data_IF_049137913321
#
_entry.id   IF_049137913321
#
_cell.length_a   1.000
_cell.length_b   1.000
_cell.length_c   1.000
_cell.angle_alpha   90.00
_cell.angle_beta   90.00
_cell.angle_gamma   90.00
#
_symmetry.space_group_name_H-M   'P 1'
#
loop_
_entity.id
_entity.type
_entity.pdbx_description
1 polymer ?
#
# COMPACT_ATOMS: atom_id res chain seq x y z
N UNK A 1 1.48 37.97 -23.48
CA UNK A 1 1.04 36.57 -23.76
C UNK A 1 -0.05 36.92 -23.02
N UNK A 2 -0.85 36.11 -22.80
CA UNK A 2 -1.98 35.71 -21.95
C UNK A 2 -1.02 34.58 -20.60
N UNK A 3 -0.83 34.62 -19.27
CA UNK A 3 -0.29 33.57 -18.61
C UNK A 3 -1.10 32.60 -18.60
N UNK A 4 -0.44 31.22 -19.06
CA UNK A 4 -1.09 30.44 -19.42
C UNK A 4 -1.18 29.73 -18.32
N UNK A 5 -2.19 28.85 -17.89
CA UNK A 5 -2.55 28.74 -15.99
C UNK A 5 -3.58 27.17 -16.68
N UNK A 6 -3.15 26.05 -15.62
CA UNK A 6 -4.14 24.77 -15.70
C UNK A 6 -5.17 25.15 -15.65
N UNK A 7 -6.37 24.78 -16.08
CA UNK A 7 -7.72 24.85 -15.62
C UNK A 7 -7.94 24.75 -14.05
N UNK A 8 -8.88 25.47 -13.26
CA UNK A 8 -9.21 25.43 -12.26
C UNK A 8 -10.91 24.88 -11.84
N UNK A 9 -10.42 23.74 -11.27
CA UNK A 9 -11.93 23.20 -10.43
C UNK A 9 -12.70 24.43 -9.54
N UNK A 10 -14.38 24.51 -10.35
CA UNK A 10 -15.27 25.32 -9.60
C UNK A 10 -15.03 25.41 -8.34
N UNK A 11 -15.78 26.57 -7.71
CA UNK A 11 -16.16 26.10 -6.07
C UNK A 11 -16.77 25.16 -5.38
N UNK A 12 -17.70 25.03 -6.34
CA UNK A 12 -18.11 23.54 -6.08
C UNK A 12 -17.83 22.26 -6.14
N UNK A 13 -16.82 22.33 -6.97
CA UNK A 13 -16.21 20.88 -7.63
C UNK A 13 -15.16 20.54 -6.20
N UNK A 14 -14.54 22.08 -5.67
CA UNK A 14 -13.63 21.74 -4.43
C UNK A 14 -14.15 21.62 -3.21
N UNK A 15 -14.93 21.74 -3.10
CA UNK A 15 -16.14 21.20 -2.09
C UNK A 15 -16.90 20.27 -1.77
N UNK A 16 -17.18 20.17 -3.01
CA UNK A 16 -17.37 17.79 -3.57
C UNK A 16 -16.22 17.24 -3.02
N UNK A 17 -14.94 17.37 -3.74
CA UNK A 17 -13.50 16.86 -3.79
C UNK A 17 -13.43 16.66 -2.65
N UNK A 18 -13.52 17.56 -1.31
CA UNK A 18 -13.39 17.37 -0.01
C UNK A 18 -14.16 16.58 0.57
N UNK A 19 -15.87 16.64 -0.09
CA UNK A 19 -16.74 16.19 1.11
C UNK A 19 -16.87 14.42 0.90
N UNK A 20 -16.57 14.73 -0.80
CA UNK A 20 -17.08 13.32 -1.32
C UNK A 20 -15.44 12.16 -1.50
N UNK A 21 -14.05 13.10 -1.45
CA UNK A 21 -12.74 12.33 -1.96
C UNK A 21 -12.03 12.25 -0.45
N UNK A 22 -11.95 13.43 -0.51
CA UNK A 22 -10.91 13.70 1.08
C UNK A 22 -11.00 13.62 2.28
N UNK A 23 -12.40 14.14 2.88
CA UNK A 23 -12.82 13.81 4.15
C UNK A 23 -13.18 12.13 4.25
N UNK A 24 -13.85 11.76 3.59
CA UNK A 24 -13.74 9.86 3.76
C UNK A 24 -12.67 9.34 3.62
N UNK A 25 -11.50 9.51 2.98
CA UNK A 25 -9.98 8.95 3.22
C UNK A 25 -9.57 9.42 4.67
N UNK A 26 -9.59 10.18 5.24
CA UNK A 26 -9.40 10.99 6.46
C UNK A 26 -10.00 10.76 7.35
N UNK A 27 -11.71 10.24 7.77
CA UNK A 27 -12.16 9.45 8.52
C UNK A 27 -12.44 8.09 8.92
N UNK A 28 -11.76 7.68 7.15
CA UNK A 28 -11.57 5.84 7.51
C UNK A 28 -10.25 5.65 8.52
N UNK A 29 -9.40 6.73 8.20
CA UNK A 29 -8.09 6.54 8.70
C UNK A 29 -6.78 6.13 7.49
N UNK A 30 -6.42 7.61 7.46
CA UNK A 30 -4.86 7.33 6.93
C UNK A 30 -3.87 6.43 6.86
N UNK A 31 -3.27 6.42 8.57
CA UNK A 31 -2.25 5.17 8.85
C UNK A 31 -2.68 4.02 9.06
N UNK A 32 -3.73 4.11 9.77
CA UNK A 32 -4.52 2.48 10.22
C UNK A 32 -5.52 2.99 9.90
N UNK A 33 -6.32 1.90 9.47
CA UNK A 33 -7.88 2.06 8.92
C UNK A 33 -8.85 1.47 10.25
N UNK A 34 -9.83 2.47 10.46
CA UNK A 34 -10.90 2.41 11.28
C UNK A 34 -11.96 1.84 11.13
N UNK A 35 -12.11 0.58 11.83
CA UNK A 35 -13.28 -0.78 11.07
C UNK A 35 -14.85 -0.06 11.46
N UNK A 36 -14.99 0.98 11.84
CA UNK A 36 -16.41 1.33 12.09
C UNK A 36 -16.51 2.19 10.90
N UNK A 37 -15.62 3.21 10.57
CA UNK A 37 -15.65 4.21 9.42
C UNK A 37 -15.63 3.46 8.14
N UNK A 38 -14.77 2.35 8.30
CA UNK A 38 -14.85 1.28 6.90
C UNK A 38 -15.88 1.06 6.86
N UNK A 39 -16.43 0.21 7.53
CA UNK A 39 -17.98 0.00 7.55
C UNK A 39 -18.80 0.83 6.94
N UNK A 40 -19.06 2.41 7.07
CA UNK A 40 -19.90 3.05 7.09
C UNK A 40 -19.62 3.44 5.87
N UNK A 41 -18.74 3.53 5.72
CA UNK A 41 -18.23 3.86 4.08
C UNK A 41 -18.87 2.80 2.99
N UNK A 42 -18.53 1.71 3.18
CA UNK A 42 -19.17 0.34 2.29
C UNK A 42 -20.25 0.67 2.49
N UNK A 43 -21.29 0.41 3.30
CA UNK A 43 -22.67 0.57 3.36
C UNK A 43 -23.48 1.73 2.53
N UNK A 44 -22.73 2.69 2.66
CA UNK A 44 -23.31 4.47 2.42
C UNK A 44 -22.78 4.54 0.64
N UNK A 45 -21.61 3.51 0.19
CA UNK A 45 -21.49 3.71 -1.07
C UNK A 45 -20.91 4.95 -1.25
N UNK A 46 -19.79 5.65 -0.50
CA UNK A 46 -18.95 6.28 -0.06
C UNK A 46 -17.91 6.38 -1.23
N UNK A 47 -16.99 5.50 -1.63
CA UNK A 47 -16.49 5.10 -2.75
C UNK A 47 -17.02 5.23 -4.35
N UNK A 48 -18.27 4.75 -4.40
CA UNK A 48 -18.86 4.73 -5.61
C UNK A 48 -18.94 6.30 -5.95
N UNK A 49 -19.57 7.26 -5.09
CA UNK A 49 -19.88 8.49 -4.93
C UNK A 49 -18.73 9.02 -5.77
N UNK A 50 -17.42 8.88 -4.87
CA UNK A 50 -16.05 9.56 -5.27
C UNK A 50 -15.46 9.34 -6.49
N UNK A 51 -15.78 7.83 -6.92
CA UNK A 51 -15.23 7.30 -8.38
C UNK A 51 -16.53 8.20 -9.49
N UNK A 52 -17.39 8.28 -9.24
CA UNK A 52 -18.52 8.93 -10.04
C UNK A 52 -18.18 10.32 -9.63
N UNK A 53 -17.78 11.23 -9.20
CA UNK A 53 -17.24 12.66 -9.20
C UNK A 53 -15.98 12.88 -10.05
N UNK A 54 -15.15 12.02 -9.49
CA UNK A 54 -13.97 12.01 -10.49
C UNK A 54 -14.12 11.51 -11.97
N UNK A 55 -15.08 10.59 -11.99
CA UNK A 55 -15.39 10.66 -13.68
C UNK A 55 -16.12 11.81 -14.07
N UNK A 56 -16.69 12.47 -13.41
CA UNK A 56 -17.03 13.68 -14.08
C UNK A 56 -15.80 14.69 -14.37
N UNK A 57 -15.27 15.17 -13.25
CA UNK A 57 -14.15 16.53 -13.36
C UNK A 57 -13.21 15.67 -14.66
N UNK A 58 -12.87 14.49 -14.90
CA UNK A 58 -12.32 14.01 -16.10
C UNK A 58 -12.75 14.23 -17.28
N UNK A 59 -14.41 14.00 -17.09
CA UNK A 59 -15.07 14.70 -18.62
C UNK A 59 -14.35 16.22 -18.85
N UNK A 60 -14.83 16.95 -17.36
CA UNK A 60 -14.88 18.49 -17.67
C UNK A 60 -13.44 19.13 -18.30
N UNK A 61 -12.39 18.42 -17.34
CA UNK A 61 -10.85 18.91 -17.36
C UNK A 61 -9.91 17.90 -18.61
N UNK A 62 -9.98 16.90 -19.06
CA UNK A 62 -9.48 15.79 -19.86
C UNK A 62 -8.78 14.80 -19.27
N UNK A 63 -7.55 14.86 -19.64
CA UNK A 63 -6.01 14.12 -18.69
C UNK A 63 -5.40 15.22 -17.79
N UNK A 64 -5.10 16.03 -18.30
CA UNK A 64 -4.44 17.09 -17.28
C UNK A 64 -4.18 17.59 -16.28
N UNK A 65 -3.29 18.28 -15.70
CA UNK A 65 -3.26 18.72 -14.16
C UNK A 65 -4.64 19.99 -14.01
N UNK A 66 -5.11 19.77 -12.86
CA UNK A 66 -6.50 20.94 -12.90
C UNK A 66 -6.17 21.48 -11.25
N UNK A 67 -6.30 22.75 -10.88
CA UNK A 67 -6.31 23.30 -9.93
C UNK A 67 -7.68 22.99 -8.84
N UNK A 68 -7.48 22.64 -7.90
CA UNK A 68 -8.70 22.36 -6.91
C UNK A 68 -8.71 22.52 -5.57
N UNK A 69 -9.38 23.37 -4.72
CA UNK A 69 -9.50 23.10 -3.37
C UNK A 69 -9.74 22.06 -2.87
N UNK A 70 -9.40 22.06 -1.69
CA UNK A 70 -9.21 20.54 -0.99
C UNK A 70 -9.21 21.61 0.57
N UNK A 71 -10.53 21.45 1.18
CA UNK A 71 -10.46 22.38 2.61
C UNK A 71 -10.48 23.58 2.16
N UNK A 72 -9.58 24.08 2.94
CA UNK A 72 -8.50 25.82 2.76
C UNK A 72 -7.72 25.92 1.53
N UNK A 73 -6.67 24.20 1.37
CA UNK A 73 -5.85 25.25 0.75
C UNK A 73 -6.09 24.72 -0.86
N UNK A 74 -5.43 25.17 -2.04
CA UNK A 74 -5.24 24.75 -3.02
C UNK A 74 -4.17 23.87 -4.11
N UNK A 75 -4.52 22.76 -4.17
CA UNK A 75 -3.79 21.31 -4.91
C UNK A 75 -3.92 21.11 -6.19
N UNK A 76 -2.63 20.60 -6.83
CA UNK A 76 -2.73 20.46 -8.18
C UNK A 76 -2.80 18.37 -8.33
N UNK A 77 -4.65 18.55 -8.94
CA UNK A 77 -5.04 16.95 -9.11
C UNK A 77 -4.40 16.74 -10.59
N UNK A 78 -4.12 15.42 -10.41
CA UNK A 78 -3.15 14.96 -11.20
C UNK A 78 -4.82 13.75 -12.13
N UNK A 79 -5.06 13.53 -12.95
CA UNK A 79 -6.14 12.83 -13.39
C UNK A 79 -5.38 11.82 -14.58
N UNK A 80 -4.73 12.42 -15.48
CA UNK A 80 -4.18 11.25 -16.16
C UNK A 80 -3.06 10.55 -16.11
N UNK A 81 -2.54 9.62 -16.63
CA UNK A 81 -1.33 8.85 -16.69
C UNK A 81 -0.17 9.87 -17.16
N UNK A 82 0.02 10.54 -17.83
CA UNK A 82 0.80 11.58 -17.98
C UNK A 82 1.58 12.42 -17.01
N UNK A 83 0.71 13.38 -16.60
CA UNK A 83 0.96 14.37 -15.09
C UNK A 83 1.27 13.18 -14.46
N UNK A 84 0.83 12.40 -14.17
CA UNK A 84 1.13 10.92 -12.97
C UNK A 84 2.31 10.26 -13.04
N UNK A 85 2.77 10.17 -14.18
CA UNK A 85 4.32 9.74 -14.95
C UNK A 85 5.46 10.70 -14.33
N UNK A 86 5.29 12.27 -14.69
CA UNK A 86 6.11 13.05 -14.59
C UNK A 86 6.35 13.44 -13.27
N UNK A 87 4.74 13.40 -12.06
CA UNK A 87 5.68 13.73 -10.96
C UNK A 87 6.15 12.58 -10.23
N UNK A 88 5.85 11.32 -10.46
CA UNK A 88 6.42 10.13 -10.27
C UNK A 88 7.80 9.87 -10.51
N UNK A 89 8.34 10.19 -12.18
CA UNK A 89 9.62 10.30 -12.53
C UNK A 89 10.39 11.17 -12.54
N UNK A 90 9.91 12.44 -11.75
CA UNK A 90 10.72 13.70 -11.18
C UNK A 90 10.75 13.65 -9.81
N UNK A 91 10.67 12.40 -9.03
CA UNK A 91 10.53 12.78 -7.53
C UNK A 91 12.09 11.81 -7.25
N UNK A 92 12.57 11.77 -5.98
CA UNK A 92 12.37 12.88 -5.15
C UNK A 92 12.07 14.64 -5.18
N UNK A 93 13.00 15.00 -6.32
CA UNK A 93 13.14 16.74 -6.93
C UNK A 93 13.06 16.56 -8.32
N UNK A 94 12.10 17.75 -9.04
CA UNK A 94 11.08 18.56 -7.53
C UNK A 94 9.94 17.85 -7.23
N UNK A 95 9.85 16.70 -7.19
CA UNK A 95 8.51 16.05 -6.66
C UNK A 95 8.80 15.23 -5.26
N UNK A 96 8.36 16.13 -4.03
CA UNK A 96 8.87 15.18 -2.63
C UNK A 96 7.93 14.35 -2.52
N UNK A 97 8.11 13.52 -1.98
CA UNK A 97 7.16 12.15 -1.29
C UNK A 97 6.65 12.34 0.10
N UNK A 98 7.12 13.48 0.52
CA UNK A 98 6.48 14.35 2.15
C UNK A 98 5.76 15.29 2.21
N UNK A 99 5.05 15.33 1.30
CA UNK A 99 4.14 16.43 1.43
C UNK A 99 3.49 16.93 3.20
N UNK A 100 3.44 18.00 3.27
CA UNK A 100 3.15 18.41 4.95
C UNK A 100 1.79 17.67 5.86
N UNK A 101 1.13 17.49 5.27
CA UNK A 101 -0.09 16.22 5.65
C UNK A 101 0.36 15.20 6.27
N UNK A 102 1.34 14.69 5.02
CA UNK A 102 1.44 12.87 4.86
C UNK A 102 2.64 13.00 6.18
N UNK A 103 4.21 14.36 5.83
CA UNK A 103 4.80 13.98 7.55
C UNK A 103 4.99 14.25 8.63
N UNK A 104 3.76 15.14 9.12
CA UNK A 104 3.18 15.62 10.04
C UNK A 104 2.70 14.41 11.29
N UNK A 105 1.97 13.43 10.29
CA UNK A 105 0.74 12.61 10.86
C UNK A 105 1.52 11.63 11.09
N UNK A 106 3.05 10.81 10.07
CA UNK A 106 4.13 9.99 10.12
C UNK A 106 5.08 10.11 11.37
N UNK A 107 5.38 11.11 11.27
CA UNK A 107 6.48 11.94 11.79
C UNK A 107 6.55 11.23 13.32
N UNK A 108 5.25 10.74 13.80
CA UNK A 108 4.49 10.49 15.20
C UNK A 108 4.62 9.26 15.57
N UNK A 109 5.19 7.83 14.39
CA UNK A 109 5.48 7.23 14.92
C UNK A 109 6.57 6.42 13.38
N UNK A 110 7.06 7.00 12.66
CA UNK A 110 7.90 7.08 12.04
C UNK A 110 9.12 7.84 11.58
N UNK A 111 9.50 8.89 12.44
CA UNK A 111 9.71 10.02 11.72
C UNK A 111 11.16 10.56 10.95
N UNK A 112 11.75 9.24 10.74
CA UNK A 112 13.14 9.06 10.28
C UNK A 112 12.86 7.61 8.83
N UNK A 113 10.93 7.56 8.36
CA UNK A 113 11.13 6.88 7.33
C UNK A 113 11.56 7.07 6.25
N UNK A 114 12.12 6.41 5.02
CA UNK A 114 12.35 6.69 4.00
C UNK A 114 11.28 7.61 3.43
N UNK A 115 10.19 6.90 3.43
CA UNK A 115 8.86 7.68 2.70
C UNK A 115 8.68 8.95 2.89
N UNK A 116 9.25 9.44 3.96
CA UNK A 116 9.25 11.18 4.46
C UNK A 116 10.30 11.64 4.43
N UNK A 117 11.11 11.22 3.70
CA UNK A 117 12.57 11.70 4.01
C UNK A 117 12.73 13.07 2.21
N UNK A 118 13.66 13.71 2.63
CA UNK A 118 14.11 14.59 1.42
C UNK A 118 15.39 14.18 1.36
N UNK A 119 16.30 14.88 0.06
CA UNK A 119 17.76 14.92 0.37
C UNK A 119 17.79 15.77 0.96
N UNK A 120 19.68 15.83 1.33
CA UNK A 120 20.08 14.14 1.34
C UNK A 120 19.99 13.27 1.98
N UNK A 121 19.20 12.70 3.16
CA UNK A 121 18.66 11.47 3.96
C UNK A 121 17.86 10.91 3.39
N UNK A 122 16.95 11.28 2.26
CA UNK A 122 16.19 10.58 0.90
C UNK A 122 17.37 9.36 0.74
N UNK A 123 18.41 9.74 -0.13
CA UNK A 123 19.44 8.67 -0.69
C UNK A 123 19.99 7.79 0.18
N UNK A 124 20.42 8.50 1.32
CA UNK A 124 21.12 7.40 2.46
C UNK A 124 20.40 6.62 2.65
N UNK A 125 18.75 6.86 3.36
CA UNK A 125 18.15 5.69 3.45
C UNK A 125 17.59 5.00 2.00
N UNK A 126 17.44 5.66 1.37
CA UNK A 126 17.05 4.78 0.15
C UNK A 126 18.19 3.87 -0.27
N UNK A 127 19.34 3.96 -0.23
CA UNK A 127 20.20 2.88 -0.97
C UNK A 127 20.97 2.04 0.09
N UNK A 128 20.75 2.26 1.60
CA UNK A 128 20.76 1.39 3.21
C UNK A 128 19.27 0.44 2.67
N UNK A 129 17.73 1.09 2.42
CA UNK A 129 16.98 0.20 2.67
C UNK A 129 16.73 -0.69 1.07
N UNK A 130 17.34 0.10 -0.18
CA UNK A 130 17.28 -1.27 -1.32
C UNK A 130 18.71 -2.18 -1.19
N UNK A 131 19.89 -2.00 -0.54
CA UNK A 131 20.51 -2.87 -0.29
C UNK A 131 20.24 -3.94 0.58
N UNK A 132 19.50 -3.94 1.33
CA UNK A 132 19.09 -4.35 2.63
C UNK A 132 18.19 -5.70 2.21
N UNK A 133 17.46 -4.94 1.64
CA UNK A 133 15.82 -5.75 1.00
C UNK A 133 16.20 -6.74 -0.41
N UNK A 134 16.94 -5.90 -1.34
CA UNK A 134 17.58 -6.72 -2.37
C UNK A 134 18.24 -8.02 -1.91
N UNK A 135 19.48 -7.81 -1.34
CA UNK A 135 20.77 -8.56 -0.15
C UNK A 135 19.98 -10.12 0.74
N UNK A 136 18.44 -9.50 1.28
CA UNK A 136 18.03 -10.44 1.86
C UNK A 136 17.13 -10.97 1.18
N UNK A 137 16.26 -10.64 -0.15
CA UNK A 137 15.39 -11.26 -0.88
C UNK A 137 16.05 -12.18 -1.71
N UNK A 138 17.25 -11.88 -2.49
CA UNK A 138 18.24 -12.81 -3.10
C UNK A 138 19.03 -13.57 -1.94
N UNK A 139 19.39 -13.18 -0.85
CA UNK A 139 19.89 -14.49 0.14
C UNK A 139 19.18 -15.77 0.91
N UNK A 140 18.07 -15.12 1.35
CA UNK A 140 17.18 -15.79 2.23
C UNK A 140 15.98 -15.41 1.46
N UNK A 141 15.59 -16.16 0.15
CA UNK A 141 14.45 -15.95 -0.30
C UNK A 141 13.89 -17.31 0.39
N UNK A 142 14.73 -18.47 0.30
CA UNK A 142 13.93 -19.80 0.47
C UNK A 142 13.52 -19.75 1.88
N UNK A 143 14.73 -18.91 2.79
CA UNK A 143 14.06 -18.41 4.40
C UNK A 143 13.17 -18.02 4.39
N UNK A 144 13.05 -17.10 3.86
CA UNK A 144 11.24 -16.46 3.79
C UNK A 144 10.13 -16.77 3.57
N UNK A 145 10.05 -17.60 2.13
CA UNK A 145 9.17 -18.60 2.29
C UNK A 145 8.81 -19.63 3.12
N UNK A 146 9.65 -20.59 3.30
CA UNK A 146 9.46 -21.09 4.71
C UNK A 146 9.12 -20.39 5.85
N UNK A 147 9.31 -19.36 6.35
CA UNK A 147 8.51 -18.67 7.27
C UNK A 147 7.12 -18.53 6.94
N UNK A 148 7.31 -17.78 6.10
CA UNK A 148 5.82 -17.28 5.07
C UNK A 148 4.90 -19.05 5.13
N UNK A 149 5.57 -19.76 4.45
CA UNK A 149 4.61 -21.46 4.94
C UNK A 149 4.06 -21.68 5.97
N UNK A 150 5.04 -21.73 7.18
CA UNK A 150 4.86 -22.37 8.19
C UNK A 150 3.63 -21.17 9.25
N UNK A 151 4.01 -20.12 8.71
CA UNK A 151 2.55 -19.27 10.01
C UNK A 151 1.31 -19.60 8.74
N UNK A 152 1.09 -19.61 7.26
CA UNK A 152 0.32 -19.72 6.26
C UNK A 152 -0.52 -21.35 6.54
N UNK A 153 0.72 -22.61 7.03
CA UNK A 153 0.36 -23.59 7.38
C UNK A 153 -0.43 -23.87 8.63
N UNK A 154 -0.07 -23.33 9.59
CA UNK A 154 -1.18 -22.94 10.67
C UNK A 154 -2.28 -22.29 11.03
N UNK A 155 -2.21 -21.59 9.94
CA UNK A 155 -4.47 -20.99 9.83
C UNK A 155 -5.12 -21.78 10.19
N UNK A 156 -5.90 -21.26 10.99
CA UNK A 156 -7.00 -22.22 11.39
C UNK A 156 -8.26 -22.13 10.62
N UNK A 157 -9.21 -23.47 10.49
CA UNK A 157 -10.06 -23.60 9.44
C UNK A 157 -11.33 -22.53 9.35
N UNK A 158 -11.17 -22.00 10.59
CA UNK A 158 -12.31 -20.44 10.44
C UNK A 158 -11.44 -19.42 10.11
N UNK A 159 -11.01 -18.33 9.32
CA UNK A 159 -10.07 -17.12 9.13
C UNK A 159 -11.05 -15.75 8.63
N UNK A 160 -10.41 -15.02 9.94
CA UNK A 160 -11.18 -13.88 9.59
C UNK A 160 -9.28 -12.65 9.72
N UNK A 161 -10.04 -11.49 9.48
CA UNK A 161 -9.07 -10.77 9.23
C UNK A 161 -7.77 -10.72 10.54
N UNK A 162 -8.45 -10.60 12.00
CA UNK A 162 -7.72 -10.94 13.03
C UNK A 162 -6.46 -11.83 13.16
N UNK A 163 -7.17 -12.83 12.61
CA UNK A 163 -5.73 -14.16 12.64
C UNK A 163 -5.09 -13.58 11.51
N UNK A 164 -5.78 -13.86 10.34
CA UNK A 164 -4.35 -13.52 9.25
C UNK A 164 -3.75 -12.42 9.63
N UNK A 165 -4.21 -11.21 9.85
CA UNK A 165 -3.42 -9.94 10.28
C UNK A 165 -2.11 -10.98 11.35
N UNK A 166 -2.41 -11.48 12.28
CA UNK A 166 -1.51 -11.98 13.03
C UNK A 166 -0.70 -12.96 12.65
N UNK A 167 -0.90 -13.53 12.37
CA UNK A 167 -0.07 -14.48 11.17
C UNK A 167 1.03 -13.54 10.18
N UNK A 168 0.59 -13.00 9.47
CA UNK A 168 1.24 -11.91 8.45
C UNK A 168 2.34 -10.88 9.41
N UNK A 169 1.70 -10.48 10.52
CA UNK A 169 2.66 -9.60 11.72
C UNK A 169 3.85 -10.35 12.34
N UNK A 170 3.64 -11.63 12.85
CA UNK A 170 4.13 -12.63 12.92
C UNK A 170 5.56 -13.15 11.55
N UNK A 171 4.93 -13.51 10.28
CA UNK A 171 6.24 -13.52 9.54
C UNK A 171 6.92 -12.07 9.01
N UNK A 172 6.28 -11.39 9.38
CA UNK A 172 7.20 -9.64 9.18
C UNK A 172 8.26 -9.45 10.33
N UNK A 173 7.92 -9.83 11.76
CA UNK A 173 8.56 -9.62 13.01
C UNK A 173 9.93 -11.09 12.70
N UNK A 174 9.64 -12.44 12.21
CA UNK A 174 10.45 -13.43 11.77
C UNK A 174 11.33 -12.91 10.71
N UNK A 175 10.56 -12.48 9.43
CA UNK A 175 11.78 -12.49 8.34
C UNK A 175 12.64 -10.22 8.61
N UNK A 176 12.11 -9.62 9.71
CA UNK A 176 12.86 -8.80 9.29
C UNK A 176 13.88 -8.62 10.88
N UNK A 177 13.40 -9.03 11.52
CA UNK A 177 14.59 -8.91 13.10
C UNK A 177 14.74 -10.48 13.58
N UNK A 178 14.29 -11.47 13.67
CA UNK A 178 14.95 -13.21 13.31
C UNK A 178 13.55 -13.91 14.26
N UNK A 179 13.80 -15.21 14.52
CA UNK A 179 12.73 -15.69 15.27
C UNK A 179 12.52 -15.34 16.67
N UNK A 180 13.56 -14.95 17.36
CA UNK A 180 13.83 -14.34 18.54
C UNK A 180 12.17 -13.10 18.63
N UNK A 181 12.50 -12.81 17.66
CA UNK A 181 11.47 -11.37 17.54
C UNK A 181 9.75 -12.13 17.34
N UNK A 182 9.55 -13.61 16.78
CA UNK A 182 8.30 -14.11 16.46
C UNK A 182 7.22 -13.40 17.21
N UNK A 183 7.18 -14.38 18.74
CA UNK A 183 6.17 -14.23 19.89
C UNK A 183 6.39 -12.63 20.65
N UNK A 184 7.46 -11.59 20.05
CA UNK A 184 7.17 -10.50 20.56
C UNK A 184 6.10 -9.21 20.09
N UNK A 185 4.69 -10.08 19.88
CA UNK A 185 3.26 -9.21 19.81
C UNK A 185 3.52 -7.76 20.36
N UNK A 186 4.15 -7.53 20.94
CA UNK A 186 3.56 -5.89 21.46
C UNK A 186 3.89 -5.14 20.75
N UNK A 187 5.52 -5.52 19.99
CA UNK A 187 5.98 -4.27 18.82
C UNK A 187 5.34 -4.45 17.96
N UNK A 188 3.98 -5.16 17.01
CA UNK A 188 3.19 -4.75 16.41
C UNK A 188 1.68 -4.17 17.09
N UNK A 189 1.44 -4.25 18.30
CA UNK A 189 0.52 -3.86 19.08
C UNK A 189 0.95 -2.68 19.43
N UNK A 190 2.14 -1.93 19.34
CA UNK A 190 2.43 -0.43 20.19
C UNK A 190 2.65 0.10 18.83
N UNK A 191 2.88 -0.33 17.68
CA UNK A 191 2.79 0.08 16.30
C UNK A 191 1.53 0.42 15.93
N UNK A 192 0.53 -0.39 16.24
CA UNK A 192 -0.62 -0.19 15.37
C UNK A 192 -1.63 0.81 16.59
N UNK A 193 -1.09 0.58 18.03
CA UNK A 193 -1.56 1.70 18.69
C UNK A 193 -0.85 3.03 18.08
N UNK A 194 0.43 3.43 17.78
CA UNK A 194 0.90 4.62 17.41
C UNK A 194 0.33 5.05 15.79
N UNK A 195 0.16 3.98 15.46
CA UNK A 195 -0.58 4.50 14.09
C UNK A 195 -1.99 5.00 14.60
N UNK A 196 -2.42 4.37 15.11
CA UNK A 196 -3.95 4.55 15.31
C UNK A 196 -4.37 6.49 15.85
N UNK A 197 -3.22 6.52 17.07
CA UNK A 197 -2.89 8.04 17.59
C UNK A 197 -2.14 9.02 16.73
N UNK A 198 -1.67 8.54 15.44
CA UNK A 198 -1.61 9.43 14.40
C UNK A 198 -2.42 10.07 13.41
N UNK A 199 -3.42 9.12 13.36
CA UNK A 199 -4.50 9.57 12.57
C UNK A 199 -4.86 10.68 12.78
N UNK A 200 -5.34 11.79 12.14
CA UNK A 200 -5.81 12.96 12.19
C UNK A 200 -7.46 13.12 13.08
N UNK A 201 -7.51 13.78 14.00
CA UNK A 201 -6.49 15.17 14.25
C UNK A 201 -5.62 14.18 15.42
N UNK A 202 -5.08 13.27 15.40
CA UNK A 202 -4.21 12.97 16.14
C UNK A 202 -2.65 13.41 16.23
N UNK A 203 -1.98 13.12 17.78
CA UNK A 203 -0.86 14.35 18.01
C UNK A 203 0.08 13.43 18.55
N UNK A 204 -0.11 11.85 17.98
CA UNK A 204 0.84 10.58 18.57
C UNK A 204 0.75 10.34 19.95
N UNK A 205 1.93 9.63 20.46
CA UNK A 205 2.03 8.88 21.61
C UNK A 205 3.91 8.88 22.03
N UNK A 206 4.62 10.15 22.74
CA UNK A 206 5.80 10.35 22.72
C UNK A 206 6.26 9.12 23.42
N UNK A 207 5.73 8.78 24.86
CA UNK A 207 6.16 7.86 25.45
C UNK A 207 5.77 6.05 25.02
N UNK A 208 4.67 6.10 24.82
CA UNK A 208 4.75 4.90 23.50
C UNK A 208 6.03 4.64 22.78
N UNK A 209 6.08 5.88 21.82
CA UNK A 209 7.60 5.69 20.82
C UNK A 209 8.56 5.20 21.42
N UNK A 210 8.98 6.04 22.37
CA UNK A 210 10.13 5.90 23.33
C UNK A 210 10.54 4.11 23.67
N UNK A 211 9.45 3.98 24.28
CA UNK A 211 9.00 2.51 24.44
C UNK A 211 9.52 1.45 23.75
N UNK A 212 8.45 1.82 22.43
CA UNK A 212 8.46 0.81 21.41
C UNK A 212 10.01 0.66 20.68
N UNK A 213 10.84 1.77 20.14
CA UNK A 213 12.26 1.80 20.10
C UNK A 213 12.94 1.12 20.74
N UNK A 214 12.86 1.32 21.83
CA UNK A 214 13.85 0.84 22.82
C UNK A 214 13.69 -1.03 23.10
N UNK A 215 12.72 -1.17 23.04
CA UNK A 215 12.27 -2.64 22.23
C UNK A 215 13.02 -3.45 21.25
N UNK A 216 12.05 -2.37 20.18
CA UNK A 216 12.85 -2.76 18.62
C UNK A 216 14.50 -2.60 18.66
N UNK A 217 14.62 -1.99 19.52
CA UNK A 217 16.21 -1.89 19.39
C UNK A 217 17.29 -3.10 19.97
N UNK A 218 16.31 -3.48 20.79
CA UNK A 218 16.98 -5.54 21.33
C UNK A 218 16.96 -6.22 20.14
N UNK A 219 15.85 -6.38 19.56
CA UNK A 219 16.01 -6.94 18.33
C UNK A 219 16.67 -6.90 17.17
N UNK A 220 17.11 -5.60 17.08
CA UNK A 220 17.82 -4.97 15.99
C UNK A 220 19.44 -5.23 15.94
N UNK A 221 19.55 -4.81 17.26
CA UNK A 221 20.86 -4.94 17.88
C UNK A 221 21.26 -6.88 18.32
N UNK A 222 20.25 -7.55 18.26
CA UNK A 222 20.50 -9.25 18.47
C UNK A 222 21.21 -9.26 16.81
N UNK A 223 20.53 -8.72 15.46
CA UNK A 223 20.97 -8.57 14.53
C UNK A 223 21.14 -10.08 14.24
N UNK A 224 19.72 -10.77 14.33
CA UNK A 224 20.30 -12.55 14.33
C UNK A 224 20.00 -13.01 12.87
N UNK A 225 21.60 -14.38 12.56
CA UNK A 225 20.94 -14.93 11.61
C UNK A 225 20.14 -14.60 10.37
N UNK A 226 20.02 -14.73 9.78
CA UNK A 226 18.41 -15.23 8.42
C UNK A 226 17.35 -14.45 8.59
N UNK A 227 17.81 -12.64 8.83
CA UNK A 227 16.79 -11.96 9.08
C UNK A 227 17.82 -10.47 8.50
N UNK A 228 16.71 -9.93 7.91
CA UNK A 228 16.92 -8.51 7.11
C UNK A 228 17.89 -7.80 8.25
N UNK A 229 17.58 -7.64 9.49
CA UNK A 229 18.45 -6.93 10.26
C UNK A 229 19.99 -7.58 10.70
N UNK A 230 20.49 -9.04 10.30
CA UNK A 230 21.59 -9.51 10.13
C UNK A 230 22.68 -8.53 8.82
N UNK A 231 21.91 -7.84 8.14
CA UNK A 231 22.76 -7.86 6.53
C UNK A 231 22.92 -6.26 6.90
N UNK A 232 22.23 -5.50 7.99
CA UNK A 232 22.56 -4.00 8.30
C UNK A 232 24.44 -3.89 8.55
N UNK A 233 25.09 -4.22 9.50
CA UNK A 233 26.36 -4.19 9.04
C UNK A 233 27.14 -4.08 7.37
N UNK A 234 26.72 -4.81 6.47
CA UNK A 234 27.38 -4.75 5.66
C UNK A 234 26.86 -4.10 4.44
N UNK A 235 25.21 -3.03 4.75
CA UNK A 235 24.74 -2.31 4.35
C UNK A 235 25.35 -0.87 4.00
N UNK A 236 25.30 -0.09 3.13
CA UNK A 236 25.68 1.64 3.02
C UNK A 236 25.17 2.17 4.55
N UNK A 237 25.81 3.05 5.37
CA UNK A 237 25.15 3.66 6.23
C UNK A 237 25.21 5.03 5.80
N UNK A 238 25.29 5.71 6.45
CA UNK A 238 25.83 7.23 6.59
C UNK A 238 25.15 7.98 8.15
N UNK A 239 25.52 9.61 8.67
CA UNK A 239 24.99 9.74 9.51
C UNK A 239 23.35 9.77 9.71
N UNK A 240 22.27 9.45 8.44
CA UNK A 240 21.27 9.67 8.25
C UNK A 240 20.68 8.43 8.10
N UNK A 241 21.36 7.70 8.19
CA UNK A 241 20.64 6.51 7.50
C UNK A 241 19.40 5.86 9.12
N UNK A 242 19.68 5.77 10.23
CA UNK A 242 18.87 5.44 11.00
C UNK A 242 18.05 3.87 10.50
N UNK A 243 19.12 2.68 10.88
CA UNK A 243 18.37 1.54 10.36
C UNK A 243 16.87 1.12 11.08
N UNK A 244 17.29 1.51 12.60
CA UNK A 244 15.91 0.96 13.52
C UNK A 244 14.88 1.72 12.76
N UNK A 245 15.19 3.16 12.61
CA UNK A 245 13.62 3.75 11.92
C UNK A 245 13.37 3.38 10.47
N UNK A 246 14.03 2.61 9.95
CA UNK A 246 13.90 2.08 8.21
C UNK A 246 12.87 0.61 9.01
N UNK A 247 13.43 -0.26 10.22
CA UNK A 247 12.46 -1.30 10.43
C UNK A 247 11.10 -0.93 10.97
N UNK A 248 11.08 0.15 11.32
CA UNK A 248 9.50 0.37 11.70
C UNK A 248 8.66 0.90 10.50
N UNK A 249 8.69 1.11 9.94
CA UNK A 249 8.37 1.08 8.10
C UNK A 249 8.16 -0.03 7.26
N UNK A 250 9.05 -1.10 7.74
CA UNK A 250 8.86 -2.59 7.08
C UNK A 250 8.10 -3.07 7.63
N UNK A 251 8.19 -3.46 8.89
CA UNK A 251 7.24 -4.13 9.68
C UNK A 251 5.34 -3.28 9.76
N UNK A 252 5.47 -1.94 9.23
CA UNK A 252 3.78 -1.35 8.94
C UNK A 252 4.00 -2.22 7.65
N UNK A 253 4.82 -2.04 6.62
CA UNK A 253 4.80 -1.99 5.43
C UNK A 253 4.08 -3.79 5.12
N UNK A 254 5.32 -4.54 5.72
CA UNK A 254 5.01 -6.18 5.53
C UNK A 254 3.77 -6.67 6.98
N UNK A 255 3.71 -5.94 7.70
CA UNK A 255 2.67 -6.48 9.25
C UNK A 255 1.52 -6.21 8.26
N UNK A 256 0.89 -5.03 7.64
CA UNK A 256 -0.25 -4.52 7.76
C UNK A 256 -0.46 -4.15 6.23
N UNK A 257 0.29 -3.84 5.30
CA UNK A 257 -0.31 -3.47 4.38
C UNK A 257 -0.33 -4.78 3.09
N UNK A 258 0.51 -5.48 3.16
CA UNK A 258 0.56 -6.20 2.07
C UNK A 258 -0.59 -7.32 3.02
N UNK A 259 -0.92 -7.47 4.74
CA UNK A 259 -1.71 -8.24 4.78
C UNK A 259 -3.00 -7.98 4.33
N UNK A 260 -3.46 -6.84 4.20
CA UNK A 260 -4.61 -6.24 3.36
C UNK A 260 -4.94 -6.37 2.00
N UNK A 261 -3.26 -6.34 1.48
CA UNK A 261 -3.57 -6.71 -0.08
C UNK A 261 -3.72 -8.55 -0.08
N UNK A 262 -3.00 -9.14 0.57
CA UNK A 262 -3.06 -10.46 0.12
C UNK A 262 -4.27 -11.20 0.70
N UNK A 263 -4.93 -10.67 1.87
CA UNK A 263 -6.08 -10.82 2.65
C UNK A 263 -7.38 -10.98 1.17
N UNK A 264 -7.40 -9.69 0.55
CA UNK A 264 -8.14 -9.01 -0.69
C UNK A 264 -7.45 -9.93 -1.69
N UNK A 265 -6.67 -10.52 -1.69
CA UNK A 265 -6.32 -11.37 -2.74
C UNK A 265 -6.68 -12.93 -2.81
N UNK A 266 -6.39 -13.50 -1.47
CA UNK A 266 -7.39 -14.44 -1.33
C UNK A 266 -9.10 -14.51 -1.12
N UNK A 267 -9.44 -13.40 -0.96
CA UNK A 267 -10.95 -13.26 -1.43
C UNK A 267 -11.65 -13.20 -2.82
N UNK A 268 -10.28 -12.87 -3.35
CA UNK A 268 -10.56 -12.94 -5.16
C UNK A 268 -10.56 -14.25 -5.38
N UNK A 269 -9.52 -15.21 -5.33
CA UNK A 269 -9.00 -16.93 -5.52
C UNK A 269 -9.72 -17.42 -5.26
N UNK A 270 -10.80 -16.90 -4.00
CA UNK A 270 -11.66 -18.04 -3.92
C UNK A 270 -12.83 -17.98 -4.21
N UNK A 271 -12.92 -16.74 -4.87
CA UNK A 271 -14.20 -16.93 -5.56
C UNK A 271 -13.83 -17.56 -7.20
N UNK A 272 -12.79 -16.74 -7.81
CA UNK A 272 -12.50 -17.17 -9.46
C UNK A 272 -11.16 -18.69 -9.65
N UNK A 273 -12.69 -19.56 -9.63
CA UNK A 273 -11.49 -20.98 -9.81
C UNK A 273 -10.84 -21.22 -10.83
N UNK A 274 -10.68 -20.35 -11.77
CA UNK A 274 -9.61 -20.29 -12.81
C UNK A 274 -8.61 -19.84 -12.53
N UNK A 275 -8.62 -18.54 -12.47
CA UNK A 275 -7.22 -17.94 -11.76
C UNK A 275 -6.81 -18.31 -10.43
N UNK A 276 -7.41 -19.38 -9.52
CA UNK A 276 -6.74 -20.18 -8.31
C UNK A 276 -5.93 -21.09 -8.72
N UNK A 277 -6.21 -22.04 -9.91
CA UNK A 277 -6.16 -23.29 -10.47
C UNK A 277 -4.78 -22.54 -11.27
N UNK A 278 -4.46 -21.54 -12.42
CA UNK A 278 -3.43 -20.99 -12.84
C UNK A 278 -2.43 -20.32 -11.39
N UNK A 279 -3.03 -19.75 -10.84
CA UNK A 279 -1.91 -18.60 -9.40
C UNK A 279 -1.63 -20.04 -8.74
N UNK A 280 -1.80 -21.06 -8.35
CA UNK A 280 -1.10 -22.26 -7.71
C UNK A 280 -0.59 -23.18 -8.51
N UNK A 281 -0.14 -23.07 -9.99
CA UNK A 281 0.62 -23.78 -10.57
C UNK A 281 1.73 -22.83 -11.33
N UNK A 282 1.55 -21.29 -11.33
CA UNK A 282 2.32 -20.43 -11.57
C UNK A 282 3.27 -19.71 -10.67
N UNK A 283 3.82 -19.26 -9.83
CA UNK A 283 3.99 -18.14 -9.13
C UNK A 283 4.05 -17.04 -9.96
N UNK A 284 4.27 -16.14 -10.76
CA UNK A 284 3.80 -14.93 -11.64
C UNK A 284 2.64 -14.85 -11.85
N UNK A 285 1.97 -15.84 -12.34
CA UNK A 285 0.49 -15.49 -12.32
C UNK A 285 -0.45 -15.50 -11.03
N UNK A 286 0.59 -15.78 -9.38
CA UNK A 286 0.18 -15.63 -7.95
C UNK A 286 0.26 -14.35 -8.26
N UNK A 287 1.81 -13.74 -8.24
CA UNK A 287 2.64 -12.32 -8.29
C UNK A 287 0.86 -10.95 -8.81
N UNK A 288 0.70 -11.50 -10.09
CA UNK A 288 -0.64 -10.82 -11.21
C UNK A 288 -1.98 -10.76 -10.27
N UNK A 289 -2.10 -12.31 -9.62
CA UNK A 289 -3.28 -11.73 -8.80
C UNK A 289 -3.00 -10.85 -7.82
N UNK A 290 -2.10 -10.81 -6.89
CA UNK A 290 -1.39 -9.65 -6.02
C UNK A 290 -1.84 -8.73 -6.52
N UNK A 291 -0.73 -8.36 -7.43
CA UNK A 291 -1.19 -7.18 -7.86
C UNK A 291 -2.26 -6.43 -8.80
N UNK A 292 -3.60 -7.11 -8.73
CA UNK A 292 -4.65 -7.33 -9.27
C UNK A 292 -5.29 -6.49 -8.06
N UNK A 293 -5.12 -7.52 -6.93
CA UNK A 293 -5.95 -6.76 -5.86
C UNK A 293 -5.68 -5.69 -4.91
N UNK A 294 -4.01 -5.43 -5.35
CA UNK A 294 -3.68 -4.05 -4.64
C UNK A 294 -4.48 -2.81 -6.19
N UNK A 295 -4.89 -3.31 -7.30
CA UNK A 295 -5.25 -2.37 -8.26
C UNK A 295 -6.75 -1.65 -7.54
N UNK A 296 -7.49 -3.41 -7.86
CA UNK A 296 -8.76 -2.92 -7.13
C UNK A 296 -9.42 -2.52 -5.98
N UNK A 297 -8.95 -2.62 -5.28
CA UNK A 297 -8.33 -1.51 -3.87
C UNK A 297 -7.41 -1.34 -2.83
N UNK A 298 -6.33 -0.64 -3.69
CA UNK A 298 -5.59 0.28 -3.09
C UNK A 298 -5.11 0.64 -1.47
N UNK A 299 -4.43 0.31 -0.87
CA UNK A 299 -4.50 0.34 0.10
C UNK A 299 -3.56 2.26 0.62
N UNK A 300 -2.98 2.92 -0.58
CA UNK A 300 -3.09 4.27 -0.55
C UNK A 300 -4.20 5.08 -1.51
N UNK A 301 -5.53 4.92 -1.04
CA UNK A 301 -6.15 5.52 -2.30
C UNK A 301 -6.23 6.81 -3.11
N UNK A 302 -5.11 7.44 -2.21
CA UNK A 302 -4.33 8.87 -2.41
C UNK A 302 -2.80 9.27 -2.19
N UNK A 303 -2.17 9.28 -3.11
CA UNK A 303 -0.89 9.47 -3.57
C UNK A 303 -0.88 10.78 -3.20
N UNK A 304 0.14 11.18 -2.65
CA UNK A 304 0.14 12.83 -3.16
C UNK A 304 1.96 12.97 -2.89
N UNK A 305 2.29 13.99 -3.72
CA UNK A 305 3.48 14.52 -3.93
C UNK A 305 3.55 16.33 -3.64
N UNK A 306 4.90 17.12 -3.49
CA UNK A 306 5.02 18.35 -2.82
C UNK A 306 6.19 18.78 -3.86
N UNK A 307 5.71 19.81 -4.51
CA UNK A 307 6.98 20.80 -5.49
C UNK A 307 8.47 21.34 -4.31
N UNK A 308 9.35 20.49 -4.43
CA UNK A 308 10.20 21.35 -3.85
C UNK A 308 10.98 22.92 -4.00
N UNK A 309 10.45 23.33 -5.06
CA UNK A 309 10.88 24.61 -5.73
C UNK A 309 9.61 24.98 -7.12
N UNK A 310 9.54 25.90 -7.69
CA UNK A 310 8.58 26.39 -8.52
C UNK A 310 9.56 25.75 -9.49
N UNK A 311 8.92 25.39 -10.54
CA UNK A 311 9.28 24.58 -11.77
C UNK A 311 8.20 25.11 -13.20
N UNK A 312 8.90 24.82 -14.11
CA UNK A 312 7.90 25.00 -15.29
C UNK A 312 7.36 23.40 -15.80
N UNK A 313 6.15 23.56 -15.93
CA UNK A 313 5.28 22.28 -16.53
C UNK A 313 4.51 23.14 -18.11
N UNK A 314 5.36 22.77 -18.75
CA UNK A 314 5.13 22.95 -20.48
C UNK A 314 4.25 24.45 -20.50
N UNK A 315 5.49 25.00 -20.06
CA UNK A 315 5.25 26.57 -20.23
C UNK A 315 4.15 27.21 -19.18
N UNK A 316 3.58 26.31 -18.15
CA UNK A 316 2.79 26.56 -16.95
C UNK A 316 3.74 26.99 -15.29
N UNK A 317 3.68 27.77 -15.41
CA UNK A 317 4.40 28.64 -14.04
C UNK A 317 3.74 27.26 -12.55
N UNK A 318 4.58 26.82 -11.87
CA UNK A 318 3.71 25.43 -10.86
C UNK A 318 4.99 26.38 -9.34
N UNK A 319 4.39 26.69 -8.76
CA UNK A 319 4.97 27.76 -7.55
C UNK A 319 5.54 26.35 -6.88
N UNK A 320 6.70 26.34 -5.72
CA UNK A 320 7.11 25.70 -4.68
C UNK A 320 5.71 25.41 -3.94
N UNK A 321 6.11 24.22 -3.04
CA UNK A 321 5.23 23.83 -2.20
C UNK A 321 4.18 23.78 -1.99
N UNK A 322 3.97 23.13 -3.95
CA UNK A 322 2.60 22.88 -4.51
C UNK A 322 2.27 21.47 -3.63
N UNK A 323 1.16 21.32 -3.43
CA UNK A 323 0.35 19.84 -3.18
C UNK A 323 0.07 19.19 -4.52
N UNK A 324 0.64 18.20 -4.91
CA UNK A 324 0.26 17.28 -6.22
C UNK A 324 -0.62 16.00 -5.39
N UNK A 325 -1.78 16.01 -6.21
CA UNK A 325 -2.64 14.85 -5.57
C UNK A 325 -2.85 13.66 -6.41
N UNK A 326 -3.13 12.69 -6.34
CA UNK A 326 -3.59 11.62 -7.59
C UNK A 326 -4.49 10.79 -6.41
N UNK A 327 -5.68 10.54 -7.12
CA UNK A 327 -6.68 9.43 -6.65
C UNK A 327 -6.57 8.13 -7.42
N UNK A 328 -5.75 7.14 -6.53
CA UNK A 328 -5.60 6.21 -6.81
C UNK A 328 -6.89 5.29 -7.31
N UNK A 329 -7.61 5.59 -6.69
CA UNK A 329 -8.97 3.90 -6.09
C UNK A 329 -10.04 4.87 -7.46
N UNK A 330 -9.53 5.95 -8.02
CA UNK A 330 -9.66 6.39 -9.39
C UNK A 330 -9.21 5.86 -10.40
N UNK A 331 -8.00 6.33 -10.21
CA UNK A 331 -7.06 5.97 -12.09
C UNK A 331 -7.03 4.44 -11.74
N UNK A 332 -6.76 3.70 -10.98
CA UNK A 332 -6.64 2.49 -10.76
C UNK A 332 -7.79 1.25 -11.54
N UNK A 333 -9.15 1.90 -11.89
CA UNK A 333 -10.83 1.68 -11.85
C UNK A 333 -11.06 2.37 -13.12
N UNK A 334 -10.56 3.55 -13.66
CA UNK A 334 -10.63 4.20 -14.83
C UNK A 334 -11.32 3.62 -16.19
N UNK A 335 -12.32 3.25 -15.85
CA UNK A 335 -13.13 2.74 -17.05
C UNK A 335 -13.17 3.18 -18.93
N UNK A 336 -12.59 4.35 -18.48
CA UNK A 336 -12.41 5.01 -19.73
C UNK A 336 -11.02 4.82 -20.49
N UNK A 337 -10.55 4.05 -19.91
CA UNK A 337 -9.12 3.82 -20.12
C UNK A 337 -8.59 2.21 -20.22
N UNK A 338 -9.50 1.30 -19.48
CA UNK A 338 -9.25 -0.13 -19.05
C UNK A 338 -10.54 -0.73 -19.27
N UNK A 339 -10.65 -1.40 -19.84
CA UNK A 339 -11.97 -2.40 -20.43
C UNK A 339 -11.96 -3.17 -19.12
N UNK A 340 -11.22 -3.59 -18.17
CA UNK A 340 -10.88 -4.51 -17.32
C UNK A 340 -10.99 -3.79 -16.36
N UNK A 341 -11.32 -1.82 -15.91
CA UNK A 341 -11.35 -1.63 -14.56
C UNK A 341 -11.91 -2.22 -13.36
N UNK A 342 -13.32 -2.66 -13.96
CA UNK A 342 -14.21 -3.50 -12.70
C UNK A 342 -14.12 -4.83 -12.76
N UNK A 343 -13.24 -5.68 -13.37
CA UNK A 343 -12.91 -6.60 -13.28
C UNK A 343 -11.69 -7.37 -12.54
N UNK A 344 -11.36 -8.47 -11.89
CA UNK A 344 -10.39 -9.45 -12.06
C UNK A 344 -9.85 -9.98 -13.26
N UNK A 345 -8.48 -9.28 -13.49
CA UNK A 345 -8.01 -9.68 -15.06
C UNK A 345 -6.21 -9.45 -14.71
N UNK A 346 -6.03 -10.78 -13.75
CA UNK A 346 -4.58 -10.73 -13.72
C UNK A 346 -3.75 -10.95 -15.25
N UNK A 347 -4.70 -11.54 -16.11
CA UNK A 347 -3.65 -11.52 -17.37
C UNK A 347 -3.03 -10.39 -17.98
N UNK A 348 -3.60 -9.32 -17.71
CA UNK A 348 -3.01 -7.93 -17.88
C UNK A 348 -1.76 -7.23 -17.07
N UNK A 349 -1.13 -7.95 -16.24
CA UNK A 349 -0.24 -8.28 -15.34
C UNK A 349 0.84 -8.79 -16.27
N UNK A 350 0.54 -10.04 -16.97
CA UNK A 350 1.74 -11.18 -17.60
C UNK A 350 1.92 -10.77 -18.87
N UNK A 351 1.04 -9.93 -20.00
CA UNK A 351 1.54 -9.24 -21.06
C UNK A 351 2.58 -8.13 -20.70
N UNK A 352 2.75 -7.65 -19.71
CA UNK A 352 3.36 -6.43 -19.03
C UNK A 352 2.42 -5.38 -19.32
N UNK A 353 1.51 -5.18 -20.22
CA UNK A 353 0.50 -3.60 -20.65
C UNK A 353 -0.05 -3.38 -19.03
N UNK A 354 -0.11 -3.63 -17.95
CA UNK A 354 -0.21 -3.35 -16.84
C UNK A 354 0.65 -2.56 -15.97
N UNK A 355 2.32 -3.66 -16.10
CA UNK A 355 2.98 -3.83 -15.57
C UNK A 355 3.73 -1.96 -15.48
N UNK A 356 3.49 -1.57 -16.92
CA UNK A 356 4.10 -0.08 -17.77
C UNK A 356 3.10 0.66 -17.81
N UNK A 357 2.10 0.68 -17.34
CA UNK A 357 0.73 1.98 -16.86
C UNK A 357 0.97 2.69 -15.51
N UNK A 358 1.44 3.78 -15.49
CA UNK A 358 2.17 4.13 -14.26
C UNK A 358 0.90 5.22 -13.92
N UNK A 359 -0.34 4.61 -14.15
CA UNK A 359 -1.84 4.97 -13.49
C UNK A 359 -1.95 4.32 -12.78
N UNK A 360 -1.35 2.79 -12.85
CA UNK A 360 -1.36 1.31 -11.55
C UNK A 360 -0.18 1.81 -10.48
N UNK A 361 0.00 3.01 -9.60
CA UNK A 361 1.11 3.08 -8.32
C UNK A 361 0.90 2.76 -7.46
N UNK A 362 0.13 1.49 -7.27
CA UNK A 362 -0.28 0.59 -5.87
C UNK A 362 1.45 0.49 -4.93
N UNK A 363 2.46 0.46 -6.09
CA UNK A 363 4.14 0.32 -5.34
C UNK A 363 4.56 1.34 -5.90
N UNK A 364 3.61 2.56 -6.30
CA UNK A 364 4.49 3.76 -6.76
C UNK A 364 5.26 3.48 -8.30
N UNK A 365 5.94 4.33 -8.81
CA UNK A 365 7.39 4.39 -10.14
C UNK A 365 7.84 5.42 -9.38
N UNK A 366 9.05 5.39 -10.52
CA UNK A 366 10.38 6.32 -10.69
C UNK A 366 10.92 6.03 -9.62
N UNK A 367 11.82 7.00 -9.17
CA UNK A 367 13.03 6.74 -8.14
C UNK A 367 12.74 6.42 -6.68
N UNK A 368 11.50 6.99 -6.49
CA UNK A 368 10.60 6.76 -5.12
C UNK A 368 9.73 5.67 -5.17
N UNK A 369 9.58 4.93 -6.33
CA UNK A 369 8.81 3.25 -6.23
C UNK A 369 9.40 2.28 -5.14
N UNK A 370 8.18 1.88 -4.82
CA UNK A 370 8.81 1.14 -3.23
C UNK A 370 9.65 -0.13 -3.43
N UNK A 371 11.22 0.11 -2.97
CA UNK A 371 11.84 -0.63 -2.35
C UNK A 371 11.53 -2.60 -2.52
N UNK A 372 10.13 -2.41 -1.69
CA UNK A 372 9.93 -3.90 -0.46
C UNK A 372 8.85 -4.45 -1.61
N UNK A 373 8.79 -4.53 -3.37
CA UNK A 373 7.84 -5.08 -4.38
C UNK A 373 8.20 -6.57 -4.05
N UNK A 374 10.00 -6.72 -4.48
CA UNK A 374 10.46 -8.26 -4.68
C UNK A 374 9.71 -9.02 -3.12
N UNK A 375 10.23 -8.42 -1.79
CA UNK A 375 10.17 -9.41 -0.49
C UNK A 375 8.41 -9.02 -0.65
N UNK A 376 7.66 -8.54 -0.88
CA UNK A 376 6.12 -8.19 -0.82
C UNK A 376 5.56 -9.29 -1.93
N UNK A 377 5.99 -9.34 -2.42
CA UNK A 377 5.18 -10.84 -3.63
C UNK A 377 6.01 -12.10 -3.45
N UNK A 378 7.18 -12.39 -3.08
CA UNK A 378 7.45 -13.62 -2.12
C UNK A 378 6.78 -13.82 -1.06
N UNK A 379 6.42 -13.03 0.21
CA UNK A 379 5.81 -13.41 1.01
C UNK A 379 4.29 -13.30 0.53
N UNK A 380 3.49 -12.63 -0.12
CA UNK A 380 2.26 -12.70 -0.38
C UNK A 380 2.07 -13.86 -1.29
N UNK A 381 2.36 -14.35 -2.38
CA UNK A 381 2.35 -15.94 -2.91
C UNK A 381 2.47 -16.51 -1.93
N UNK A 382 3.55 -17.01 -1.57
CA UNK A 382 3.99 -18.28 -0.64
C UNK A 382 2.56 -17.76 0.36
N UNK A 383 2.12 -17.24 0.58
CA UNK A 383 1.42 -17.61 2.35
C UNK A 383 -0.15 -17.93 1.52
N UNK A 384 -0.39 -17.11 -0.07
CA UNK A 384 -1.35 -17.58 -0.71
C UNK A 384 -1.78 -18.85 -1.13
N UNK A 385 -0.57 -19.30 -1.57
CA UNK A 385 -0.58 -20.31 -2.25
C UNK A 385 -0.30 -21.86 -0.97
N UNK A 386 0.23 -20.96 -0.11
CA UNK A 386 0.41 -22.37 1.06
C UNK A 386 -0.99 -22.48 1.64
N UNK A 387 -1.87 -21.32 2.04
CA UNK A 387 -3.08 -21.56 2.22
C UNK A 387 -4.09 -21.95 1.60
N UNK A 388 -4.12 -21.86 0.51
CA UNK A 388 -4.71 -22.86 -1.02
C UNK A 388 -4.64 -24.20 -1.28
N UNK A 389 -3.00 -24.29 -1.25
CA UNK A 389 -2.75 -26.15 -1.80
C UNK A 389 -3.25 -27.00 -1.27
N UNK A 390 -3.62 -27.41 -0.02
CA UNK A 390 -4.07 -28.47 0.49
C UNK A 390 -5.55 -28.67 0.94
N UNK A 391 -6.08 -27.25 1.03
CA UNK A 391 -7.33 -26.86 1.43
C UNK A 391 -8.22 -26.01 0.57
N UNK A 392 -9.54 -26.01 0.70
CA UNK A 392 -10.77 -25.80 -0.15
C UNK A 392 -10.88 -24.20 0.71
N UNK A 393 -10.10 -23.16 0.27
CA UNK A 393 -10.90 -21.85 0.56
C UNK A 393 -12.22 -21.64 0.05
N UNK A 394 -13.27 -21.15 1.13
CA UNK A 394 -14.52 -20.67 0.25
C UNK A 394 -14.82 -19.11 1.02
N UNK A 395 -14.70 -18.33 0.94
CA UNK A 395 -15.28 -16.90 0.96
C UNK A 395 -16.96 -17.11 1.65
N UNK A 396 -17.10 -16.88 2.76
CA UNK A 396 -18.31 -16.58 3.64
C UNK A 396 -18.72 -15.17 3.80
N UNK A 397 -17.98 -14.83 3.57
CA UNK A 397 -18.92 -13.60 3.75
C UNK A 397 -17.44 -11.92 3.40
N UNK A 398 -17.81 -10.96 2.52
CA UNK A 398 -19.00 -10.53 1.75
C UNK A 398 -19.36 -11.51 0.57
N UNK A 399 -20.52 -11.29 0.11
CA UNK A 399 -21.05 -12.36 -1.22
C UNK A 399 -20.73 -11.49 -2.46
N UNK A 400 -18.82 -12.12 -2.70
CA UNK A 400 -18.51 -11.58 -4.30
C UNK A 400 -18.84 -12.22 -5.42
N UNK A 401 -19.13 -11.89 -6.64
CA UNK A 401 -20.26 -12.78 -7.34
C UNK A 401 -19.30 -12.96 -8.67
N UNK A 402 -19.00 -13.45 -9.04
CA UNK A 402 -17.64 -13.35 -10.41
C UNK A 402 -18.52 -13.06 -11.93
N UNK A 403 -19.70 -12.98 -11.76
CA UNK A 403 -20.70 -12.61 -13.05
C UNK A 403 -20.97 -11.11 -12.86
N UNK A 404 -20.60 -10.64 -11.80
CA UNK A 404 -20.89 -8.70 -11.32
C UNK A 404 -19.58 -8.14 -11.31
N UNK A 405 -19.49 -5.94 -12.04
CA UNK A 405 -18.60 -5.78 -11.62
C UNK A 405 -18.08 -5.46 -9.95
N UNK A 406 -16.92 -6.09 -9.85
CA UNK A 406 -16.37 -6.15 -8.44
C UNK A 406 -16.96 -4.53 -7.46
N UNK A 407 -16.84 -4.37 -6.36
CA UNK A 407 -17.34 -3.38 -5.61
C UNK A 407 -15.77 -2.20 -5.50
N UNK A 408 -16.62 -1.03 -5.42
CA UNK A 408 -15.55 -0.18 -5.35
C UNK A 408 -14.59 -0.31 -4.25
N UNK A 409 -15.17 -0.36 -2.96
CA UNK A 409 -14.57 -0.58 -2.08
C UNK A 409 -14.39 -2.42 -1.38
N UNK A 410 -13.58 -2.94 -1.12
CA UNK A 410 -13.92 -4.29 0.04
C UNK A 410 -12.97 -4.37 1.60
N UNK A 411 -14.08 -4.17 2.17
CA UNK A 411 -13.76 -4.20 3.25
C UNK A 411 -13.15 -5.38 4.35
N UNK A 412 -12.33 -5.73 4.03
CA UNK A 412 -11.51 -6.54 4.87
C UNK A 412 -11.82 -6.89 6.26
N UNK A 413 -11.83 -5.72 7.07
CA UNK A 413 -12.69 -6.61 8.33
C UNK A 413 -13.73 -7.28 8.23
N UNK A 414 -14.47 -7.24 7.08
CA UNK A 414 -15.65 -8.02 6.70
C UNK A 414 -15.33 -9.42 6.38
N UNK A 415 -14.16 -8.98 5.75
CA UNK A 415 -13.94 -10.94 5.46
C UNK A 415 -13.73 -11.92 6.28
N UNK A 416 -14.12 -13.11 5.84
CA UNK A 416 -14.85 -14.36 6.84
C UNK A 416 -14.26 -15.56 5.44
N UNK A 417 -13.62 -16.77 5.97
CA UNK A 417 -13.10 -17.68 5.37
C UNK A 417 -13.37 -18.97 6.09
N UNK A 418 -13.62 -19.97 5.33
CA UNK A 418 -13.63 -21.90 5.99
C UNK A 418 -12.72 -21.95 5.18
N UNK A 419 -11.63 -22.60 5.70
CA UNK A 419 -10.28 -23.70 5.42
C UNK A 419 -10.42 -24.54 5.27
N UNK A 420 -10.92 -25.95 4.28
CA UNK A 420 -11.41 -27.13 4.86
C UNK A 420 -9.97 -27.80 4.16
N UNK A 421 -9.97 -29.25 4.52
CA UNK A 421 -8.75 -30.06 3.87
C UNK A 421 -9.27 -30.16 2.46
N UNK A 422 -8.56 -30.29 1.49
CA UNK A 422 -9.18 -30.52 0.12
C UNK A 422 -9.20 -32.03 0.18
N UNK A 423 -10.37 -32.74 -0.04
CA UNK A 423 -10.74 -33.78 0.07
C UNK A 423 -9.82 -34.37 -1.33
N UNK A 424 -9.10 -35.43 -0.65
CA UNK A 424 -8.43 -36.66 -1.53
C UNK A 424 -9.45 -36.91 -2.66
N UNK A 425 -9.68 -36.89 -3.57
CA UNK A 425 -10.54 -37.27 -4.95
C UNK A 425 -9.63 -38.30 -4.60
N UNK A 426 -10.60 -40.12 -4.53
CA UNK A 426 -10.07 -40.95 -4.33
C UNK A 426 -9.75 -41.29 -5.25
N UNK A 427 -8.88 -41.92 -5.72
CA UNK A 427 -7.98 -42.69 -6.85
C UNK A 427 -9.02 -44.02 -7.32
#
# INVERSE_FOLDING_TARGET
MADRDFPHASIIEGIRFTAQVAVPNVVQGLFRRRRKAVAVAGRTGADKLAFGFMSALRRSYGDGPVWIRVAKDEALLLIGSGPIRRALEGSPDPFASDPEPKKSGMSHFQPHALTISRNPEWEERRRFTESVLDAGTTQFSDRFSEIAAEEAGALPAELDWETWNRAVRRVARRIILGDRAADDERLSEWLGVLMDKSNPPGSGDESLYKNFVAALGKHVNASEEGSLASLFAQAPQGEQTDPAGQVIHWLFALGDTLAINALRGLALLAVFDDQRTRALADPAYMDACLHEAMRLWPTTPMLSRETTRELDWDGITVPANTQLVIVNSFNHRDRTRHEFADRFAPEAWIDGGAAEDWSFNHFSHGPQGCPGVALSLLVGRTMLATAMRERTVTLLAPNLQRSESLPYSLDYFALRFALAPSGRLGS
#
